data_IF_222831464210
#
_entry.id   IF_222831464210
#
_cell.length_a   1.000
_cell.length_b   1.000
_cell.length_c   1.000
_cell.angle_alpha   90.00
_cell.angle_beta   90.00
_cell.angle_gamma   90.00
#
_symmetry.space_group_name_H-M   'P 1'
#
loop_
_entity.id
_entity.type
_entity.pdbx_description
1 polymer ?
#
# COMPACT_ATOMS: atom_id res chain seq x y z
N UNK A 1 -3.94 -23.48 6.65
CA UNK A 1 -2.61 -23.40 6.11
C UNK A 1 -2.19 -21.77 6.82
N UNK A 2 -0.61 -22.42 6.63
CA UNK A 2 -0.64 -21.11 7.74
C UNK A 2 0.30 -20.18 6.55
N UNK A 3 0.32 -18.65 7.00
CA UNK A 3 0.63 -17.87 6.05
C UNK A 3 1.60 -16.65 6.94
N UNK A 4 2.66 -16.74 6.42
CA UNK A 4 3.63 -16.10 6.84
C UNK A 4 3.50 -14.71 6.12
N UNK A 5 3.98 -13.58 7.49
CA UNK A 5 3.22 -12.22 6.96
C UNK A 5 5.15 -11.55 7.08
N UNK A 6 5.57 -11.17 6.25
CA UNK A 6 6.90 -10.24 5.84
C UNK A 6 6.52 -8.87 6.17
N UNK A 7 7.31 -8.45 7.09
CA UNK A 7 6.76 -6.79 7.22
C UNK A 7 5.99 -6.80 8.27
N UNK A 8 5.46 -7.82 9.24
CA UNK A 8 3.98 -8.11 10.52
C UNK A 8 4.43 -6.54 11.11
N UNK A 9 5.65 -5.76 11.56
CA UNK A 9 5.28 -4.68 11.90
C UNK A 9 4.86 -3.42 11.72
N UNK A 10 4.83 -3.05 9.95
CA UNK A 10 4.10 -2.11 9.29
C UNK A 10 2.72 -1.69 9.03
N UNK A 11 2.13 -0.78 8.63
CA UNK A 11 0.83 -0.75 8.91
C UNK A 11 -0.11 -1.35 8.47
N UNK A 12 -0.05 -2.03 7.15
CA UNK A 12 -0.83 -3.47 6.32
C UNK A 12 -0.35 -4.38 7.12
N UNK A 13 1.15 -4.91 7.69
CA UNK A 13 1.31 -6.21 8.28
C UNK A 13 0.64 -6.70 9.94
N UNK A 14 0.32 -5.53 9.73
CA UNK A 14 0.13 -5.88 11.28
C UNK A 14 -1.92 -6.31 11.05
N UNK A 15 -2.53 -5.66 10.08
CA UNK A 15 -3.76 -5.91 9.98
C UNK A 15 -4.13 -7.37 9.40
N UNK A 16 -2.99 -7.79 7.95
CA UNK A 16 -3.04 -8.99 7.77
C UNK A 16 -3.02 -9.83 8.77
N UNK A 17 -1.70 -9.99 9.77
CA UNK A 17 -1.83 -10.89 11.07
C UNK A 17 -2.96 -10.83 11.78
N UNK A 18 -3.77 -9.69 12.13
CA UNK A 18 -5.47 -10.16 12.47
C UNK A 18 -6.18 -10.56 11.89
N UNK A 19 -6.16 -10.53 10.34
CA UNK A 19 -6.93 -11.28 9.64
C UNK A 19 -6.67 -12.53 9.43
N UNK A 20 -5.05 -12.81 9.24
CA UNK A 20 -4.94 -14.27 9.07
C UNK A 20 -5.50 -14.71 10.62
N UNK A 21 -5.16 -14.62 11.80
CA UNK A 21 -5.16 -15.20 12.93
C UNK A 21 -4.49 -16.03 13.40
N UNK A 22 -4.49 -16.94 14.40
CA UNK A 22 -3.87 -18.24 14.22
C UNK A 22 -3.05 -18.76 13.18
N UNK A 23 -3.42 -18.39 12.00
CA UNK A 23 -2.76 -19.01 10.76
C UNK A 23 -1.42 -18.06 10.30
N UNK A 24 -1.30 -17.09 11.34
CA UNK A 24 0.16 -16.17 11.26
C UNK A 24 0.87 -16.46 11.32
N UNK A 25 2.18 -16.52 10.92
CA UNK A 25 3.82 -16.13 11.50
C UNK A 25 3.84 -15.00 11.51
N UNK A 26 3.84 -14.00 11.81
CA UNK A 26 4.15 -12.84 11.73
C UNK A 26 6.00 -12.54 12.04
N UNK A 27 6.60 -11.79 11.21
CA UNK A 27 7.83 -11.92 10.77
C UNK A 27 7.89 -10.21 10.64
N UNK A 28 8.35 -9.39 11.62
CA UNK A 28 8.71 -8.21 11.61
C UNK A 28 10.10 -7.83 11.00
N UNK A 29 10.69 -6.44 10.41
CA UNK A 29 11.51 -6.09 10.59
C UNK A 29 12.76 -6.87 11.23
N UNK A 30 12.68 -6.45 12.63
CA UNK A 30 13.46 -6.94 13.25
C UNK A 30 13.74 -8.75 13.66
N UNK A 31 12.41 -8.95 12.96
CA UNK A 31 13.01 -11.13 13.13
C UNK A 31 13.30 -11.53 11.91
N UNK A 32 12.96 -10.59 10.78
CA UNK A 32 13.71 -10.97 9.24
C UNK A 32 14.08 -9.61 8.33
N UNK A 33 14.80 -9.45 7.91
CA UNK A 33 15.74 -8.89 7.33
C UNK A 33 15.73 -9.05 5.82
N UNK A 34 14.36 -8.65 4.99
CA UNK A 34 14.16 -9.18 3.42
C UNK A 34 15.66 -8.83 3.03
N UNK A 35 16.54 -8.10 3.35
CA UNK A 35 18.08 -7.88 2.21
C UNK A 35 18.72 -9.01 2.67
N UNK A 36 19.09 -9.70 4.04
CA UNK A 36 19.44 -10.80 4.16
C UNK A 36 19.11 -11.85 3.26
N UNK A 37 19.54 -12.47 2.34
CA UNK A 37 19.22 -13.98 1.61
C UNK A 37 19.28 -14.87 1.97
N UNK A 38 20.38 -14.86 2.70
CA UNK A 38 20.26 -16.55 3.81
C UNK A 38 19.01 -16.71 4.62
N UNK A 39 18.95 -15.68 5.71
CA UNK A 39 17.66 -15.77 6.45
C UNK A 39 16.50 -16.20 5.98
N UNK A 40 16.47 -15.11 4.65
CA UNK A 40 14.94 -15.42 4.12
C UNK A 40 14.63 -16.64 3.10
N UNK A 41 15.86 -17.47 2.80
CA UNK A 41 15.58 -18.65 2.46
C UNK A 41 15.43 -19.57 3.54
N UNK A 42 15.82 -18.89 4.78
CA UNK A 42 15.94 -20.17 6.25
C UNK A 42 14.17 -20.12 6.38
N UNK A 43 14.09 -18.99 6.53
CA UNK A 43 12.93 -18.85 7.46
C UNK A 43 11.13 -18.88 6.69
N UNK A 44 12.14 -18.60 5.53
CA UNK A 44 10.49 -19.04 3.99
C UNK A 44 10.40 -20.15 3.29
N UNK A 45 11.12 -21.11 3.55
CA UNK A 45 11.27 -22.25 2.54
C UNK A 45 9.82 -22.83 2.37
N UNK A 46 9.63 -23.14 1.26
CA UNK A 46 8.08 -23.46 0.78
C UNK A 46 6.72 -22.70 1.52
N UNK A 47 7.18 -21.67 1.97
CA UNK A 47 5.74 -21.17 2.95
C UNK A 47 5.00 -20.79 1.90
N UNK A 48 3.76 -20.13 1.98
CA UNK A 48 2.93 -19.17 1.58
C UNK A 48 2.99 -17.88 2.67
N UNK A 49 3.34 -16.87 1.63
CA UNK A 49 3.63 -15.65 1.95
C UNK A 49 2.99 -14.55 1.41
N UNK A 50 2.80 -13.65 2.38
CA UNK A 50 2.54 -12.27 2.12
C UNK A 50 3.51 -11.76 2.67
N UNK A 51 4.14 -10.42 1.25
CA UNK A 51 4.88 -9.79 1.53
C UNK A 51 4.53 -8.29 1.96
N UNK A 52 4.88 -7.89 2.59
CA UNK A 52 3.77 -6.60 2.98
C UNK A 52 5.30 -5.25 3.39
N UNK A 53 6.63 -6.38 3.35
CA UNK A 53 7.63 -5.14 3.53
C UNK A 53 7.85 -4.38 2.60
N UNK A 54 8.66 -3.31 2.81
CA UNK A 54 8.89 -2.08 1.52
C UNK A 54 9.59 -1.04 2.45
N UNK A 55 10.33 -0.38 1.38
CA UNK A 55 11.07 0.52 1.82
C UNK A 55 9.71 2.04 1.70
N UNK A 56 8.97 2.96 2.40
CA UNK A 56 7.99 3.55 1.67
C UNK A 56 8.31 4.74 2.15
N UNK A 57 9.51 5.56 2.29
CA UNK A 57 9.38 6.88 2.22
C UNK A 57 9.85 7.52 1.18
N UNK A 58 8.09 7.89 0.36
CA UNK A 58 8.59 8.42 -1.12
C UNK A 58 9.70 9.22 -1.29
N UNK A 59 9.15 10.55 -0.66
CA UNK A 59 10.10 11.59 -0.50
C UNK A 59 12.04 11.11 -0.04
N UNK A 60 12.31 10.12 0.39
CA UNK A 60 13.49 9.68 0.91
C UNK A 60 13.65 9.01 -0.27
N UNK A 61 13.18 8.33 -0.60
CA UNK A 61 13.78 7.38 -1.59
C UNK A 61 14.07 8.23 -2.99
N UNK A 62 14.32 9.32 -3.14
CA UNK A 62 14.76 9.80 -3.98
C UNK A 62 16.24 10.12 -3.45
N UNK A 63 16.56 10.41 -2.22
CA UNK A 63 18.03 10.47 -2.19
C UNK A 63 18.71 9.13 -1.69
N UNK A 64 17.60 8.38 -1.23
CA UNK A 64 18.14 6.37 -0.50
C UNK A 64 17.14 5.85 -1.68
N UNK A 65 17.82 5.58 -2.84
CA UNK A 65 17.31 4.74 -4.31
C UNK A 65 18.05 3.39 -4.11
N UNK A 66 19.17 3.16 -3.56
CA UNK A 66 19.69 2.54 -3.25
C UNK A 66 18.99 1.50 -2.23
N UNK A 67 18.81 1.98 -1.36
CA UNK A 67 18.15 1.21 0.48
C UNK A 67 16.80 0.90 -0.25
N UNK A 68 16.01 2.04 -1.19
CA UNK A 68 14.69 1.57 -1.24
C UNK A 68 14.79 0.27 -2.36
N UNK A 69 15.76 0.40 -3.65
CA UNK A 69 15.76 -0.98 -4.94
C UNK A 69 16.18 -2.40 -3.36
N UNK A 70 17.17 -2.19 -2.78
CA UNK A 70 17.54 -3.41 -2.00
C UNK A 70 16.25 -3.76 -1.37
N UNK A 71 15.34 -3.35 -0.45
CA UNK A 71 14.41 -3.57 0.08
C UNK A 71 13.51 -4.33 -0.84
N UNK A 72 12.57 -3.15 -1.70
CA UNK A 72 11.59 -3.77 -2.39
C UNK A 72 11.87 -4.08 -3.54
N UNK A 73 12.99 -4.18 -4.14
CA UNK A 73 13.54 -5.37 -5.46
C UNK A 73 14.15 -6.74 -5.00
N UNK A 74 15.60 -6.13 -4.37
CA UNK A 74 16.19 -7.66 -3.76
C UNK A 74 15.48 -8.23 -2.90
N UNK A 75 15.13 -7.52 -1.83
CA UNK A 75 14.46 -8.34 -0.51
C UNK A 75 12.98 -9.21 -1.42
N UNK A 76 11.90 -8.35 -2.65
CA UNK A 76 11.32 -8.94 -2.86
C UNK A 76 11.15 -10.53 -3.50
N UNK A 77 12.72 -9.72 -4.19
CA UNK A 77 12.91 -11.63 -4.95
C UNK A 77 13.35 -12.62 -3.99
N UNK A 78 14.20 -12.20 -2.89
CA UNK A 78 14.97 -13.06 -2.31
C UNK A 78 13.38 -13.59 -1.52
N UNK A 79 12.46 -13.24 -0.97
CA UNK A 79 11.09 -13.54 -0.54
C UNK A 79 10.31 -14.62 -1.38
N UNK A 80 10.54 -14.68 -2.48
CA UNK A 80 9.51 -14.61 -3.87
C UNK A 80 10.77 -16.07 -4.17
N UNK A 81 11.95 -16.18 -4.02
CA UNK A 81 12.59 -17.21 -4.43
C UNK A 81 12.46 -18.82 -3.14
N UNK A 82 12.42 -17.97 -2.19
CA UNK A 82 12.59 -18.53 -0.82
C UNK A 82 10.65 -19.39 -0.70
N UNK A 83 9.58 -18.87 -1.34
CA UNK A 83 8.24 -18.91 -0.88
C UNK A 83 8.02 -20.41 -1.93
N UNK A 84 7.00 -21.23 -1.52
CA UNK A 84 6.08 -22.05 -2.54
C UNK A 84 4.87 -21.43 -3.00
N UNK A 85 4.58 -19.82 -2.61
CA UNK A 85 3.65 -19.16 -2.71
C UNK A 85 3.79 -17.82 -2.42
N UNK A 86 4.12 -16.51 -2.75
CA UNK A 86 4.11 -15.35 -2.38
C UNK A 86 3.13 -14.11 -3.14
N UNK A 87 2.41 -13.34 -2.36
CA UNK A 87 1.98 -12.41 -2.65
C UNK A 87 2.90 -11.04 -2.28
N UNK A 88 2.92 -10.52 -3.10
CA UNK A 88 3.73 -8.96 -3.14
C UNK A 88 2.51 -7.83 -3.10
N UNK A 89 3.33 -6.86 -2.26
CA UNK A 89 1.98 -6.02 -2.11
C UNK A 89 2.90 -4.66 -2.69
N UNK A 90 1.99 -4.18 -3.96
CA UNK A 90 2.80 -3.26 -4.96
C UNK A 90 1.61 -1.76 -4.31
N UNK A 91 2.32 -0.65 -5.58
CA UNK A 91 1.56 0.46 -5.37
C UNK A 91 0.85 0.88 -6.85
N UNK A 92 0.23 1.54 -6.31
CA UNK A 92 -0.10 2.55 -7.33
C UNK A 92 0.79 4.02 -7.99
N UNK A 93 1.73 4.22 -7.60
CA UNK A 93 2.58 4.89 -7.55
C UNK A 93 3.49 4.13 -8.81
N UNK A 94 3.26 3.42 -9.27
CA UNK A 94 3.86 3.05 -10.65
C UNK A 94 3.41 3.49 -11.90
N UNK A 95 2.35 4.03 -11.77
CA UNK A 95 1.87 4.90 -12.41
C UNK A 95 1.89 6.55 -12.53
N UNK A 96 2.29 6.97 -13.79
CA UNK A 96 2.27 8.23 -13.76
C UNK A 96 1.46 9.14 -13.85
N UNK A 97 0.16 8.75 -13.89
CA UNK A 97 -0.99 9.51 -13.25
C UNK A 97 -1.00 10.69 -15.04
N UNK A 98 -1.07 10.66 -15.89
CA UNK A 98 -1.18 10.94 -17.24
C UNK A 98 -2.46 11.11 -17.64
N UNK A 99 -3.40 9.98 -17.57
CA UNK A 99 -4.91 9.78 -17.66
C UNK A 99 -5.86 10.06 -17.63
N UNK A 100 -6.93 9.98 -17.66
CA UNK A 100 -8.27 11.01 -16.56
C UNK A 100 -8.98 9.29 -16.30
N UNK A 101 -9.02 8.32 -16.87
CA UNK A 101 -9.39 7.18 -16.63
C UNK A 101 -8.78 6.23 -15.67
N UNK A 102 -9.47 5.62 -14.38
CA UNK A 102 -8.80 4.06 -13.53
C UNK A 102 -7.73 3.85 -14.47
N UNK A 103 -6.55 3.46 -13.93
CA UNK A 103 -5.36 2.62 -13.91
C UNK A 103 -5.93 1.03 -14.23
N UNK A 104 -5.74 0.44 -14.74
CA UNK A 104 -6.18 -1.74 -15.22
C UNK A 104 -4.90 -2.13 -14.92
N UNK A 105 -4.97 -3.49 -15.46
CA UNK A 105 -3.46 -4.34 -14.79
C UNK A 105 -2.80 -4.17 -16.38
N UNK A 106 -3.49 -4.17 -17.15
CA UNK A 106 -2.74 -4.20 -18.43
C UNK A 106 -2.26 -3.09 -19.07
N UNK A 107 -2.51 -2.18 -18.08
CA UNK A 107 -1.98 -0.31 -18.34
C UNK A 107 -0.39 -0.15 -18.54
N UNK A 108 0.48 0.11 -19.40
CA UNK A 108 1.71 0.37 -18.88
C UNK A 108 2.33 0.99 -17.76
N UNK A 109 3.02 0.24 -16.81
CA UNK A 109 3.42 1.57 -16.00
C UNK A 109 4.82 2.44 -16.49
N UNK A 110 4.46 3.40 -15.60
CA UNK A 110 5.41 5.07 -16.01
C UNK A 110 5.82 5.47 -14.91
N UNK A 111 6.26 4.64 -13.84
CA UNK A 111 6.34 5.59 -12.42
C UNK A 111 7.27 6.93 -12.91
N UNK A 112 6.86 8.09 -11.66
CA UNK A 112 7.48 9.35 -11.60
C UNK A 112 8.90 9.44 -11.16
N UNK A 113 8.69 8.47 -9.48
CA UNK A 113 10.04 8.58 -8.40
C UNK A 113 10.19 7.57 -8.31
N UNK A 114 11.67 7.61 -7.11
CA UNK A 114 12.58 6.50 -7.27
C UNK A 114 12.03 5.35 -6.65
N UNK A 115 10.90 5.86 -5.78
CA UNK A 115 9.78 5.00 -4.96
C UNK A 115 9.40 3.90 -5.79
N UNK A 116 8.38 4.65 -6.81
CA UNK A 116 7.75 3.93 -7.84
C UNK A 116 8.23 2.40 -8.79
N UNK A 117 9.75 3.54 -9.27
CA UNK A 117 10.88 2.70 -10.15
C UNK A 117 11.24 1.70 -9.06
N UNK A 118 11.35 1.60 -7.62
CA UNK A 118 11.86 0.48 -6.78
C UNK A 118 10.69 -0.96 -6.90
N UNK A 119 9.30 -0.06 -6.31
CA UNK A 119 8.80 -1.06 -6.57
C UNK A 119 7.63 -1.68 -7.30
N UNK A 120 8.16 -1.30 -8.94
CA UNK A 120 8.10 -1.63 -9.85
C UNK A 120 9.00 -2.71 -10.42
N UNK A 121 10.32 -2.57 -10.20
CA UNK A 121 11.18 -3.49 -9.84
C UNK A 121 10.92 -4.40 -9.15
N UNK A 122 10.33 -4.33 -7.72
CA UNK A 122 10.00 -5.61 -7.21
C UNK A 122 8.92 -6.58 -7.53
N UNK A 123 7.82 -6.23 -8.63
CA UNK A 123 7.17 -6.61 -9.15
C UNK A 123 7.49 -7.47 -10.23
N UNK A 124 8.32 -7.09 -10.61
CA UNK A 124 9.29 -8.26 -12.27
C UNK A 124 10.17 -9.21 -11.41
N UNK A 125 10.81 -8.94 -10.14
CA UNK A 125 11.99 -9.52 -9.53
C UNK A 125 10.73 -10.76 -9.09
N UNK A 126 9.86 -10.09 -8.45
CA UNK A 126 8.90 -11.48 -8.07
C UNK A 126 8.27 -12.37 -8.64
N UNK A 127 8.20 -11.88 -10.07
CA UNK A 127 7.52 -12.75 -11.02
C UNK A 127 8.44 -13.81 -11.76
N UNK A 128 9.79 -13.06 -11.62
CA UNK A 128 10.87 -13.87 -12.30
C UNK A 128 11.44 -14.81 -11.53
N UNK A 129 11.45 -14.77 -9.81
CA UNK A 129 11.83 -15.76 -9.02
C UNK A 129 10.82 -16.56 -8.54
N UNK A 130 8.99 -16.29 -8.86
CA UNK A 130 8.45 -17.20 -8.71
C UNK A 130 7.08 -17.27 -9.65
N UNK A 131 6.61 -18.40 -9.94
CA UNK A 131 5.64 -18.81 -10.94
C UNK A 131 4.38 -18.99 -10.26
N UNK A 132 4.33 -18.86 -8.70
CA UNK A 132 3.18 -18.83 -8.09
C UNK A 132 2.85 -17.65 -7.20
N UNK A 133 3.33 -16.73 -7.98
CA UNK A 133 3.49 -14.85 -7.45
C UNK A 133 2.17 -14.71 -7.93
N UNK A 134 1.43 -13.61 -7.02
CA UNK A 134 0.32 -12.79 -6.98
C UNK A 134 0.89 -11.05 -6.24
N UNK A 135 1.15 -10.47 -7.64
CA UNK A 135 1.42 -8.90 -7.56
C UNK A 135 0.12 -8.63 -7.10
N UNK A 136 -0.16 -7.98 -6.05
CA UNK A 136 -1.53 -6.62 -5.67
C UNK A 136 -1.32 -5.39 -5.56
N UNK A 137 -1.26 -4.44 -6.44
CA UNK A 137 -1.22 -2.85 -6.37
C UNK A 137 -2.17 -2.48 -5.62
N UNK A 138 -1.92 -1.59 -4.85
CA UNK A 138 -3.01 -0.86 -3.99
C UNK A 138 -2.93 0.90 -4.22
N UNK A 139 -3.61 1.43 -3.17
CA UNK A 139 -3.49 2.64 -2.94
C UNK A 139 -4.06 3.53 -1.76
N UNK A 140 -3.15 4.40 -1.41
CA UNK A 140 -3.80 5.08 -0.20
C UNK A 140 -3.93 4.63 1.24
N UNK A 141 -2.88 3.96 1.54
CA UNK A 141 -3.29 2.48 2.42
C UNK A 141 -3.35 3.81 3.87
N UNK A 142 -4.49 3.67 4.62
CA UNK A 142 -4.64 3.81 5.69
C UNK A 142 -5.09 2.42 7.00
N UNK A 143 -4.69 3.16 8.08
CA UNK A 143 -5.16 2.14 9.26
C UNK A 143 -4.25 2.08 10.65
N UNK A 144 -4.87 1.02 11.78
CA UNK A 144 -4.24 1.69 13.16
C UNK A 144 -2.52 1.23 13.14
N UNK A 145 -2.02 0.66 12.12
CA UNK A 145 -0.62 -0.35 12.74
C UNK A 145 0.23 0.73 12.36
N UNK A 146 0.27 2.21 11.87
CA UNK A 146 1.10 3.77 11.37
C UNK A 146 0.77 4.71 11.68
N UNK A 147 1.91 5.53 11.31
CA UNK A 147 1.61 6.95 10.70
C UNK A 147 0.79 6.81 9.32
N UNK A 148 -0.45 7.28 8.92
CA UNK A 148 -1.42 7.44 8.14
C UNK A 148 -1.96 8.93 8.02
N UNK A 149 -2.50 9.23 6.53
CA UNK A 149 -2.93 10.73 6.77
C UNK A 149 -4.63 11.06 7.01
N UNK A 150 -4.93 9.87 7.72
CA UNK A 150 -6.35 10.00 8.69
C UNK A 150 -5.28 10.72 9.61
N UNK A 151 -5.34 10.11 10.22
CA UNK A 151 -4.32 10.48 11.74
C UNK A 151 -3.84 11.83 11.60
N UNK A 152 -3.14 12.28 10.63
CA UNK A 152 -2.26 13.44 10.64
C UNK A 152 -3.56 14.48 10.36
N UNK A 153 -4.00 14.06 9.75
CA UNK A 153 -5.53 15.33 9.37
C UNK A 153 -6.25 15.72 10.36
N UNK A 154 -6.72 14.51 11.44
CA UNK A 154 -7.33 14.65 13.12
C UNK A 154 -6.07 15.15 13.72
N UNK A 155 -4.90 15.61 13.53
CA UNK A 155 -3.77 15.66 14.61
C UNK A 155 -3.92 17.66 13.99
N UNK A 156 -3.88 17.73 12.76
CA UNK A 156 -3.27 18.84 12.59
C UNK A 156 -4.69 20.09 12.04
N UNK A 157 -5.61 19.72 12.51
CA UNK A 157 -7.41 20.21 12.28
C UNK A 157 -7.06 19.99 13.96
N UNK A 158 -7.42 19.49 14.47
CA UNK A 158 -7.39 19.78 16.66
C UNK A 158 -6.26 20.84 16.76
N UNK A 159 -4.62 20.82 15.99
CA UNK A 159 -3.72 22.02 16.93
C UNK A 159 -4.00 22.75 16.03
N UNK A 160 -4.23 23.63 14.99
CA UNK A 160 -4.26 24.59 14.03
C UNK A 160 -5.37 25.43 13.70
N UNK A 161 -6.42 24.52 13.58
CA UNK A 161 -7.85 25.03 13.48
C UNK A 161 -8.57 25.53 11.61
N UNK A 162 -7.00 25.40 11.24
CA UNK A 162 -6.86 26.31 9.90
C UNK A 162 -6.15 25.18 8.47
N UNK A 163 -6.54 24.48 7.87
CA UNK A 163 -5.63 23.52 6.81
C UNK A 163 -5.75 23.79 5.51
N UNK A 164 -4.72 23.40 4.54
CA UNK A 164 -4.45 23.65 3.21
C UNK A 164 -4.18 22.10 2.55
N UNK A 165 -4.84 21.80 1.86
CA UNK A 165 -4.60 20.74 1.70
C UNK A 165 -5.00 20.25 -0.47
N UNK A 166 -3.94 19.74 -0.35
CA UNK A 166 -4.05 19.31 -2.38
C UNK A 166 -5.17 18.35 -2.65
N UNK A 167 -5.73 19.42 -3.96
CA UNK A 167 -7.19 18.48 -4.31
C UNK A 167 -7.10 18.30 -6.48
N UNK A 168 -5.56 18.34 -6.87
CA UNK A 168 -5.08 18.35 -7.86
C UNK A 168 -4.44 16.73 -7.78
N UNK A 169 -4.47 15.44 -7.11
CA UNK A 169 -4.50 14.79 -7.01
C UNK A 169 -4.97 13.85 -6.48
N UNK A 170 -5.66 12.89 -7.48
CA UNK A 170 -7.09 11.66 -7.43
C UNK A 170 -6.24 10.71 -7.25
N UNK A 171 -6.88 9.83 -6.27
CA UNK A 171 -6.41 8.07 -5.85
C UNK A 171 -7.83 7.65 -5.21
N UNK A 172 -7.80 6.82 -4.87
CA UNK A 172 -8.41 5.52 -4.03
C UNK A 172 -7.97 5.15 -2.58
N UNK A 173 -8.48 6.12 -1.14
CA UNK A 173 -8.11 5.69 -0.18
C UNK A 173 -8.58 3.96 0.02
N UNK A 174 -7.75 3.34 0.87
CA UNK A 174 -7.60 1.94 0.86
C UNK A 174 -7.50 1.35 2.72
N UNK A 175 -8.76 1.46 3.26
CA UNK A 175 -8.60 0.81 4.34
C UNK A 175 -7.65 -0.53 4.42
N UNK A 176 -6.73 -0.47 5.38
CA UNK A 176 -6.01 -1.72 5.50
C UNK A 176 -6.00 -2.66 6.00
N UNK A 177 -7.39 -2.85 7.33
CA UNK A 177 -8.28 -4.02 7.53
C UNK A 177 -8.98 -4.74 6.24
N UNK A 178 -9.87 -4.24 5.44
CA UNK A 178 -10.32 -4.72 4.26
C UNK A 178 -9.52 -5.20 3.13
N UNK A 179 -8.54 -4.36 3.12
CA UNK A 179 -6.97 -4.99 1.99
C UNK A 179 -6.52 -6.38 2.70
N UNK A 180 -6.62 -6.50 4.32
CA UNK A 180 -5.86 -7.55 4.85
C UNK A 180 -7.09 -8.63 4.48
N UNK A 181 -7.82 -8.21 4.84
CA UNK A 181 -8.79 -9.71 4.28
C UNK A 181 -9.12 -10.03 3.38
N UNK A 182 -8.99 -9.17 2.01
CA UNK A 182 -8.83 -9.90 1.25
C UNK A 182 -7.53 -10.19 0.31
N UNK A 183 -6.39 -10.02 0.81
CA UNK A 183 -5.18 -10.35 0.75
C UNK A 183 -5.25 -12.13 1.31
N UNK A 184 -5.63 -12.20 2.63
CA UNK A 184 -5.53 -13.55 3.51
C UNK A 184 -6.39 -14.24 2.58
N UNK A 185 -7.23 -13.83 1.93
CA UNK A 185 -8.38 -14.86 1.08
C UNK A 185 -7.97 -15.37 -0.21
N UNK A 186 -6.89 -14.14 -0.63
CA UNK A 186 -5.72 -14.16 -2.21
C UNK A 186 -4.94 -15.28 -1.98
N UNK A 187 -4.24 -15.32 -0.38
CA UNK A 187 -3.17 -16.45 -0.11
C UNK A 187 -3.89 -17.74 -0.37
N UNK A 188 -4.94 -17.95 -0.10
CA UNK A 188 -5.34 -19.59 -0.05
C UNK A 188 -6.10 -19.44 -1.14
N UNK A 189 -6.38 -18.88 -2.33
CA UNK A 189 -6.79 -18.84 -3.29
C UNK A 189 -5.58 -19.54 -4.45
N UNK A 190 -6.11 -19.34 -5.87
CA UNK A 190 -5.32 -20.07 -6.92
C UNK A 190 -4.64 -18.88 -7.87
N UNK A 191 -5.16 -16.98 -7.59
CA UNK A 191 -4.96 -16.22 -8.16
C UNK A 191 -3.14 -15.76 -8.47
N UNK A 192 -2.92 -15.71 -10.00
CA UNK A 192 -1.46 -15.28 -9.95
C UNK A 192 -1.66 -14.02 -10.87
N UNK A 193 0.27 -13.79 -11.42
CA UNK A 193 0.46 -12.75 -11.50
C UNK A 193 0.03 -11.23 -10.81
N UNK A 194 -0.62 -10.36 -11.93
CA UNK A 194 -0.90 -9.34 -11.41
C UNK A 194 -2.41 -8.95 -11.05
N UNK A 195 -2.59 -8.42 -9.79
CA UNK A 195 -4.48 -7.43 -9.80
C UNK A 195 -4.09 -6.38 -8.96
N UNK A 196 -5.31 -5.34 -9.19
CA UNK A 196 -5.72 -4.02 -8.45
C UNK A 196 -6.13 -4.15 -7.50
N UNK A 197 -6.30 -3.55 -6.55
CA UNK A 197 -7.28 -4.04 -4.89
C UNK A 197 -7.00 -3.24 -4.16
N UNK A 198 -7.81 -1.83 -4.51
CA UNK A 198 -8.09 -0.69 -3.87
C UNK A 198 -9.41 -0.52 -3.33
N UNK A 199 -9.70 0.30 -2.25
CA UNK A 199 -10.82 0.85 -1.70
C UNK A 199 -11.83 1.42 -2.69
N UNK A 200 -13.40 0.93 -3.10
CA UNK A 200 -13.76 1.56 -4.20
C UNK A 200 -14.48 2.69 -3.58
N UNK A 201 -14.15 3.59 -5.29
CA UNK A 201 -14.12 4.95 -5.20
C UNK A 201 -12.93 5.88 -5.30
N UNK A 202 -13.20 6.85 -5.59
CA UNK A 202 -11.95 7.64 -5.72
C UNK A 202 -12.21 9.45 -5.16
N UNK A 203 -10.97 9.98 -4.70
CA UNK A 203 -11.34 11.57 -4.15
C UNK A 203 -9.86 12.18 -4.28
N UNK A 204 -10.14 13.35 -4.32
CA UNK A 204 -8.77 14.24 -3.91
C UNK A 204 -8.58 14.32 -2.51
N UNK A 205 -7.28 14.09 -2.08
CA UNK A 205 -6.41 14.39 -0.69
C UNK A 205 -7.50 15.52 -0.31
N UNK A 206 -7.91 16.65 -0.75
CA UNK A 206 -8.45 17.75 -0.54
C UNK A 206 -10.45 17.03 0.41
N UNK A 207 -10.83 16.34 -0.70
CA UNK A 207 -12.56 15.79 -0.48
C UNK A 207 -12.30 14.70 0.90
N UNK A 208 -10.29 13.69 0.86
CA UNK A 208 -10.68 12.66 1.69
C UNK A 208 -10.41 13.51 3.11
N UNK A 209 -9.36 14.52 3.34
CA UNK A 209 -9.39 15.14 4.42
C UNK A 209 -10.51 16.48 4.89
N UNK A 210 -11.52 16.29 4.17
CA UNK A 210 -12.75 16.71 4.64
C UNK A 210 -13.54 16.17 5.04
N UNK A 211 -14.15 14.59 4.31
CA UNK A 211 -14.01 13.61 5.10
C UNK A 211 -14.18 13.07 6.23
N UNK A 212 -12.88 13.26 6.59
CA UNK A 212 -12.08 12.65 7.69
C UNK A 212 -12.60 13.49 9.13
N UNK A 213 -12.22 15.05 8.62
CA UNK A 213 -12.59 16.26 9.91
C UNK A 213 -14.25 16.10 10.20
N UNK A 214 -14.90 15.69 8.94
CA UNK A 214 -16.82 15.72 8.92
C UNK A 214 -16.79 14.70 9.81
N UNK A 215 -16.67 13.48 10.05
CA UNK A 215 -16.57 11.93 10.14
C UNK A 215 -16.54 12.15 12.08
N UNK A 216 -15.12 13.12 11.92
CA UNK A 216 -14.25 12.76 13.74
C UNK A 216 -15.00 14.32 14.19
N UNK A 217 -16.16 14.83 13.63
CA UNK A 217 -16.60 15.89 14.37
C UNK A 217 -15.20 17.39 14.62
N UNK A 218 -14.76 17.15 14.01
CA UNK A 218 -13.32 18.21 14.10
C UNK A 218 -13.22 19.13 13.38
N UNK A 219 -13.49 20.40 13.90
CA UNK A 219 -13.78 21.75 13.30
C UNK A 219 -12.58 22.46 12.94
N UNK A 220 -12.42 22.62 11.94
CA UNK A 220 -11.27 23.27 10.73
C UNK A 220 -11.60 23.82 10.06
N UNK A 221 -10.76 25.18 9.57
CA UNK A 221 -11.36 25.72 8.41
C UNK A 221 -9.90 24.88 7.19
N UNK A 222 -11.34 24.31 6.41
CA UNK A 222 -9.98 23.79 5.17
C UNK A 222 -10.06 24.09 3.88
N UNK A 223 -9.03 24.59 3.33
CA UNK A 223 -8.86 24.75 1.85
C UNK A 223 -8.25 24.20 1.06
N UNK A 224 -8.69 24.29 -0.20
CA UNK A 224 -7.78 23.56 -1.19
C UNK A 224 -6.69 24.20 -1.58
N UNK A 225 -5.65 23.55 -2.41
CA UNK A 225 -4.60 24.15 -2.88
C UNK A 225 -3.89 23.10 -3.79
N UNK A 226 -2.78 23.39 -4.94
CA UNK A 226 -2.41 22.74 -5.59
C UNK A 226 -1.03 22.00 -5.40
N UNK A 227 -0.77 20.83 -6.08
CA UNK A 227 0.61 20.54 -6.00
C UNK A 227 1.66 21.88 -5.89
N UNK A 228 1.75 22.06 -6.62
CA UNK A 228 2.96 23.62 -7.05
C UNK A 228 2.89 24.51 -5.51
N UNK A 229 1.99 24.33 -4.44
CA UNK A 229 1.83 24.85 -3.56
C UNK A 229 2.80 24.17 -2.05
N UNK A 230 3.00 22.85 -2.60
CA UNK A 230 3.53 21.97 -1.60
C UNK A 230 4.34 21.34 -2.29
N UNK A 231 5.71 21.75 -2.60
CA UNK A 231 6.65 21.26 -3.57
C UNK A 231 7.27 20.23 -2.72
N UNK A 232 7.79 19.00 -3.33
CA UNK A 232 8.41 17.87 -2.59
C UNK A 232 9.38 17.17 -3.14
N UNK A 233 10.33 16.86 -2.88
CA UNK A 233 11.31 15.76 -3.64
C UNK A 233 10.67 15.00 -4.87
N UNK A 234 9.84 13.93 -4.19
CA UNK A 234 9.57 13.28 -5.27
C UNK A 234 8.03 13.60 -5.81
N UNK A 235 7.85 13.47 -7.13
CA UNK A 235 6.88 13.88 -8.09
C UNK A 235 5.58 12.92 -7.71
N UNK A 236 4.15 13.69 -7.52
CA UNK A 236 3.23 12.72 -7.11
C UNK A 236 2.36 12.92 -8.59
N UNK A 237 1.55 11.18 -9.01
CA UNK A 237 1.11 11.49 -10.02
C UNK A 237 -0.48 12.40 -9.88
N UNK A 238 -1.06 12.58 -10.77
CA UNK A 238 -2.17 13.85 -10.47
C UNK A 238 -3.66 13.13 -10.55
N UNK A 239 -3.34 11.65 -11.35
CA UNK A 239 -3.92 10.44 -10.97
C UNK A 239 -3.61 9.14 -10.92
N UNK A 240 -4.00 8.51 -9.94
CA UNK A 240 -3.28 7.22 -9.15
C UNK A 240 -4.38 6.33 -9.12
N UNK A 241 -6.27 6.50 -9.62
CA UNK A 241 -6.92 5.25 -9.38
C UNK A 241 -6.73 4.01 -10.28
N UNK A 242 -7.69 3.26 -8.88
CA UNK A 242 -6.89 1.58 -9.58
C UNK A 242 -8.32 0.96 -10.08
N UNK A 243 -8.35 0.61 -11.02
CA UNK A 243 -9.72 -0.58 -11.33
C UNK A 243 -9.24 -1.79 -11.34
N UNK A 244 -9.78 -2.75 -11.77
CA UNK A 244 -9.73 -4.46 -11.80
C UNK A 244 -10.28 -4.69 -13.17
N UNK A 245 -9.90 -5.17 -14.20
CA UNK A 245 -10.32 -5.83 -15.28
C UNK A 245 -10.35 -7.58 -15.23
N UNK A 246 -9.65 -7.57 -14.08
CA UNK A 246 -9.71 -9.54 -13.96
C UNK A 246 -10.28 -10.03 -12.84
N UNK A 247 -11.13 -9.41 -12.39
CA UNK A 247 -11.83 -9.70 -11.96
C UNK A 247 -11.00 -9.80 -10.32
N UNK A 248 -10.68 -8.77 -9.61
CA UNK A 248 -10.14 -8.46 -8.47
C UNK A 248 -10.88 -8.39 -7.25
N UNK A 249 -11.19 -8.85 -5.99
CA UNK A 249 -11.95 -8.62 -5.22
C UNK A 249 -12.30 -7.21 -4.67
N UNK A 250 -13.78 -6.71 -4.58
CA UNK A 250 -13.99 -5.81 -4.65
C UNK A 250 -13.84 -5.22 -2.91
N UNK A 251 -12.84 -4.43 -3.02
CA UNK A 251 -13.20 -3.65 -1.36
C UNK A 251 -14.82 -3.00 -1.35
N UNK A 252 -15.09 -2.97 0.39
CA UNK A 252 -15.71 -1.57 -0.10
C UNK A 252 -15.63 0.06 -0.14
N UNK A 253 -16.39 0.63 -0.22
CA UNK A 253 -15.81 2.45 -0.73
C UNK A 253 -15.13 2.76 0.35
N UNK A 254 -14.42 3.78 0.00
CA UNK A 254 -13.26 4.37 0.96
C UNK A 254 -13.76 4.89 2.10
N UNK A 255 -15.22 5.63 2.06
CA UNK A 255 -15.96 6.27 2.72
C UNK A 255 -15.89 5.25 4.23
N UNK A 256 -16.62 3.79 3.52
CA UNK A 256 -17.43 2.84 4.58
C UNK A 256 -15.52 2.10 5.34
N UNK A 257 -14.49 2.16 4.78
CA UNK A 257 -13.47 2.05 5.03
C UNK A 257 -12.66 3.04 6.28
N UNK A 258 -13.05 4.51 6.07
CA UNK A 258 -12.69 5.61 6.90
C UNK A 258 -13.68 5.80 8.18
N UNK A 259 -15.02 5.15 7.65
CA UNK A 259 -15.68 4.78 9.18
C UNK A 259 -15.57 3.52 9.89
N UNK A 260 -14.89 2.64 9.49
CA UNK A 260 -14.22 1.61 9.98
C UNK A 260 -13.33 1.61 10.85
N UNK A 261 -12.39 2.41 10.11
CA UNK A 261 -11.26 3.53 11.18
C UNK A 261 -11.32 3.78 12.24
N UNK A 262 -12.49 5.16 11.59
CA UNK A 262 -12.56 5.77 12.60
C UNK A 262 -13.19 4.75 14.31
N UNK A 263 -13.97 4.02 13.64
CA UNK A 263 -14.63 3.04 15.28
C UNK A 263 -13.74 2.19 15.77
N UNK A 264 -12.77 1.83 15.01
CA UNK A 264 -11.93 1.22 15.83
C UNK A 264 -10.89 2.11 16.62
N UNK A 265 -10.99 3.29 16.36
CA UNK A 265 -9.68 4.06 17.45
C UNK A 265 -10.54 4.66 18.35
N UNK A 266 -12.23 4.87 18.43
CA UNK A 266 -12.88 5.36 19.55
C UNK A 266 -12.58 3.93 20.59
#
# INVERSE_FOLDING_TARGET
>A
MTIHVVGAGGLLGQDVVRAAGDRAVALSRAALDVTDRGAVLDALRGATVVNCAGYTNVDGAETESEAAHAINADGARNVAEAARRVIYVSTDYVFDGAQPEPYVESDPAAPLQEYGHSKLAGERATAEANENHLVVRSSWLFGAGGRNFVDTMLTLGRERGELRVVDDQVGSPTFTGHLADALVALAGGGERGLLHVSGGGSCSWFEFARAILERAGVDADLSAASTEDFPRPARRPANSVLASERGAPELPAWQDGLEAYLGVRA
#
